data_IF_698531430995
#
_entry.id   IF_698531430995
#
_cell.length_a   1.000
_cell.length_b   1.000
_cell.length_c   1.000
_cell.angle_alpha   90.00
_cell.angle_beta   90.00
_cell.angle_gamma   90.00
#
_symmetry.space_group_name_H-M   'P 1'
#
loop_
_entity.id
_entity.type
_entity.pdbx_description
1 polymer ?
#
# COMPACT_ATOMS: atom_id res chain seq x y z
N UNK A 1 -6.32 -5.21 8.51
CA UNK A 1 -6.51 -5.21 7.15
C UNK A 1 -7.74 -5.98 6.41
N UNK A 2 -8.19 -7.00 6.60
CA UNK A 2 -8.79 -7.69 5.89
C UNK A 2 -10.57 -7.11 6.15
N UNK A 3 -10.91 -7.08 7.63
CA UNK A 3 -12.46 -6.36 7.63
C UNK A 3 -12.40 -4.59 7.33
N UNK A 4 -11.74 -4.32 7.03
CA UNK A 4 -11.45 -2.74 6.37
C UNK A 4 -11.97 -2.74 5.08
N UNK A 5 -10.85 -3.93 4.41
CA UNK A 5 -11.06 -4.13 2.73
C UNK A 5 -12.31 -4.87 2.86
N UNK A 6 -13.06 -5.29 2.86
CA UNK A 6 -14.24 -5.99 2.94
C UNK A 6 -15.64 -5.13 2.92
N UNK A 7 -15.17 -4.00 3.91
CA UNK A 7 -16.06 -2.51 4.21
C UNK A 7 -15.81 -1.81 2.77
N UNK A 8 -14.77 -1.84 2.34
CA UNK A 8 -14.24 -1.11 1.13
C UNK A 8 -14.68 -2.02 0.12
N UNK A 9 -14.87 -3.22 -0.09
CA UNK A 9 -15.19 -3.64 -1.58
C UNK A 9 -16.89 -3.44 -1.51
N UNK A 10 -17.69 -3.24 0.09
CA UNK A 10 -18.95 -3.57 -0.09
C UNK A 10 -19.16 -1.95 -0.39
N UNK A 11 -19.16 -0.95 0.45
CA UNK A 11 -19.58 0.25 0.01
C UNK A 11 -18.78 0.77 -1.32
N UNK A 12 -17.83 0.36 -2.24
CA UNK A 12 -17.32 0.85 -3.15
C UNK A 12 -18.75 0.29 -4.40
N UNK A 13 -19.05 -0.84 -4.00
CA UNK A 13 -19.82 -1.39 -5.06
C UNK A 13 -21.33 -1.16 -4.49
N UNK A 14 -21.66 -0.83 -3.58
CA UNK A 14 -23.13 -0.20 -3.67
C UNK A 14 -23.37 1.17 -4.05
N UNK A 15 -22.20 1.86 -3.90
CA UNK A 15 -22.21 3.47 -4.22
C UNK A 15 -22.26 3.29 -5.98
N UNK A 16 -21.26 2.29 -6.77
CA UNK A 16 -21.70 2.21 -7.76
C UNK A 16 -22.60 1.81 -8.35
N UNK A 17 -23.44 0.68 -7.63
CA UNK A 17 -24.70 0.50 -8.10
C UNK A 17 -25.69 1.65 -8.17
N UNK A 18 -25.74 2.46 -7.08
CA UNK A 18 -26.58 3.46 -6.24
C UNK A 18 -26.36 5.32 -7.63
N UNK A 19 -25.42 5.19 -8.30
CA UNK A 19 -24.62 5.79 -9.39
C UNK A 19 -25.55 5.35 -10.80
N UNK A 20 -25.19 3.94 -10.82
CA UNK A 20 -25.93 3.75 -12.25
C UNK A 20 -27.26 3.26 -12.07
N UNK A 21 -27.92 3.32 -10.76
CA UNK A 21 -29.59 3.09 -11.24
C UNK A 21 -29.85 4.47 -11.76
N UNK A 22 -29.02 5.58 -11.31
CA UNK A 22 -29.43 6.78 -12.35
C UNK A 22 -28.69 7.46 -13.52
N UNK A 23 -28.21 6.45 -13.99
CA UNK A 23 -28.05 6.59 -15.49
C UNK A 23 -26.42 7.07 -15.40
N UNK A 24 -25.49 7.27 -14.38
CA UNK A 24 -23.96 7.49 -14.58
C UNK A 24 -23.34 6.74 -14.16
N UNK A 25 -21.90 6.40 -15.16
CA UNK A 25 -21.05 5.94 -14.77
C UNK A 25 -19.65 6.05 -14.47
N UNK A 26 -18.87 5.34 -13.36
CA UNK A 26 -17.70 5.45 -12.98
C UNK A 26 -17.14 5.73 -14.67
N UNK A 27 -15.70 6.69 -14.65
CA UNK A 27 -14.97 6.12 -16.03
C UNK A 27 -13.66 4.94 -15.75
N UNK A 28 -13.87 4.42 -16.94
CA UNK A 28 -13.26 3.16 -16.99
C UNK A 28 -12.63 3.03 -18.20
N UNK A 29 -11.47 2.61 -18.41
CA UNK A 29 -11.10 1.32 -19.62
C UNK A 29 -10.27 0.20 -19.24
N UNK A 30 -10.29 -0.93 -20.13
CA UNK A 30 -9.64 -2.14 -19.95
C UNK A 30 -7.97 -1.51 -20.01
N UNK A 31 -7.42 -0.53 -20.54
CA UNK A 31 -5.89 -0.61 -20.44
C UNK A 31 -5.62 0.36 -19.06
N UNK A 32 -6.34 1.46 -18.99
CA UNK A 32 -6.23 2.16 -18.06
C UNK A 32 -6.93 2.13 -16.39
N UNK A 33 -7.66 1.11 -16.61
CA UNK A 33 -8.54 0.88 -15.70
C UNK A 33 -9.76 2.11 -15.02
N UNK A 34 -9.31 2.67 -13.74
CA UNK A 34 -10.46 3.89 -13.24
C UNK A 34 -9.90 4.92 -13.57
N UNK A 35 -10.38 6.02 -14.37
CA UNK A 35 -9.60 7.31 -14.79
C UNK A 35 -9.58 8.18 -13.55
N UNK A 36 -8.64 8.74 -13.33
CA UNK A 36 -8.69 9.79 -12.48
C UNK A 36 -7.73 11.02 -12.43
N UNK A 37 -7.78 11.93 -12.29
CA UNK A 37 -7.18 12.91 -13.06
C UNK A 37 -5.47 13.33 -12.59
N UNK A 38 -5.04 12.57 -12.05
CA UNK A 38 -4.04 12.06 -11.86
C UNK A 38 -2.99 11.17 -12.70
N UNK A 39 -2.18 10.88 -13.60
CA UNK A 39 -1.70 9.39 -14.27
C UNK A 39 -0.88 8.72 -13.01
N UNK A 40 -0.78 9.54 -11.61
CA UNK A 40 -0.08 8.62 -10.78
C UNK A 40 -1.25 7.31 -10.04
N UNK A 41 -2.33 7.81 -10.04
CA UNK A 41 -3.70 6.93 -9.84
C UNK A 41 -4.18 6.39 -10.81
N UNK A 42 -4.11 5.94 -12.03
CA UNK A 42 -4.62 5.35 -13.14
C UNK A 42 -4.83 3.95 -12.25
N UNK A 43 -5.79 2.66 -12.92
CA UNK A 43 -5.67 1.46 -12.42
C UNK A 43 -6.59 1.16 -11.56
N UNK A 44 -6.03 1.15 -10.43
CA UNK A 44 -6.95 1.03 -9.39
C UNK A 44 -7.59 1.99 -8.11
N UNK A 45 -6.63 2.88 -8.24
CA UNK A 45 -6.23 4.07 -7.68
C UNK A 45 -6.14 4.00 -6.18
N UNK A 46 -5.81 2.70 -5.39
CA UNK A 46 -5.93 2.39 -4.52
C UNK A 46 -4.66 2.41 -3.70
N UNK A 47 -4.52 3.62 -2.43
CA UNK A 47 -3.89 3.16 -1.31
C UNK A 47 -4.22 2.36 -0.33
N UNK A 48 -4.20 1.12 0.06
CA UNK A 48 -3.94 0.39 0.98
C UNK A 48 -2.61 0.84 1.91
N UNK A 49 -2.83 1.24 3.52
CA UNK A 49 -2.08 1.67 4.40
C UNK A 49 -1.94 1.72 5.50
N UNK A 50 -1.06 1.30 6.40
CA UNK A 50 -1.10 1.52 8.24
C UNK A 50 -0.11 2.67 8.38
N UNK A 51 -0.56 2.99 9.16
CA UNK A 51 0.24 3.59 10.40
C UNK A 51 1.34 2.67 11.28
N UNK A 52 2.42 2.29 11.18
CA UNK A 52 2.62 1.80 11.91
C UNK A 52 4.60 1.96 12.36
N UNK A 53 4.83 1.94 13.98
CA UNK A 53 5.87 2.35 14.61
C UNK A 53 6.82 1.09 14.70
N UNK A 54 7.71 1.70 14.03
CA UNK A 54 9.23 1.18 13.74
C UNK A 54 10.20 1.73 14.05
N UNK A 55 10.58 2.05 15.19
CA UNK A 55 12.08 2.91 15.81
C UNK A 55 13.11 2.00 15.80
N UNK A 56 13.69 0.88 16.01
CA UNK A 56 14.60 0.07 15.11
C UNK A 56 14.93 0.17 13.24
N UNK A 57 14.07 -0.12 13.18
CA UNK A 57 13.88 -0.20 11.55
C UNK A 57 14.37 1.41 10.96
N UNK A 58 13.04 1.76 11.25
CA UNK A 58 13.21 3.42 10.87
C UNK A 58 14.45 3.91 10.50
N UNK A 59 16.03 3.69 11.74
CA UNK A 59 17.05 3.66 11.55
C UNK A 59 17.97 3.06 10.56
N UNK A 60 17.53 1.80 10.09
CA UNK A 60 18.38 0.40 9.90
C UNK A 60 18.70 1.31 8.28
N UNK A 61 19.61 1.44 7.91
CA UNK A 61 19.92 1.75 6.27
C UNK A 61 19.63 1.16 5.26
N UNK A 62 19.15 -0.41 5.67
CA UNK A 62 18.56 -1.44 4.49
C UNK A 62 16.83 -0.80 4.40
N UNK A 63 16.60 0.18 4.88
CA UNK A 63 14.44 0.03 4.96
C UNK A 63 14.73 0.57 3.52
N UNK A 64 15.00 1.72 3.21
CA UNK A 64 14.38 1.79 1.97
C UNK A 64 14.99 0.90 0.86
N UNK A 65 15.38 0.16 0.85
CA UNK A 65 15.67 -0.78 -0.23
C UNK A 65 14.78 -2.36 0.22
N UNK A 66 14.28 -2.39 1.45
CA UNK A 66 13.36 -3.53 1.69
C UNK A 66 12.13 -2.83 1.23
N UNK A 67 11.40 -1.39 1.65
CA UNK A 67 10.60 -1.30 1.32
C UNK A 67 10.44 -1.17 -0.36
N UNK A 68 11.31 -0.72 -1.32
CA UNK A 68 11.64 -1.12 -2.51
C UNK A 68 11.27 -1.91 -3.18
N UNK A 69 12.17 -3.27 -2.68
CA UNK A 69 12.08 -4.75 -2.87
C UNK A 69 10.41 -5.32 -2.62
N UNK A 70 9.82 -4.55 -1.79
CA UNK A 70 8.62 -5.22 -1.14
C UNK A 70 7.41 -4.13 -1.82
N UNK A 71 7.80 -3.21 -2.87
CA UNK A 71 6.89 -2.52 -3.45
C UNK A 71 5.82 -1.61 -2.23
N UNK A 72 7.05 -1.09 -1.90
CA UNK A 72 6.01 -0.42 -0.01
C UNK A 72 6.87 1.22 -0.60
N UNK A 73 6.19 1.93 0.17
CA UNK A 73 6.57 3.20 0.33
C UNK A 73 6.35 3.89 1.52
N UNK A 74 6.99 4.62 1.85
CA UNK A 74 7.16 5.66 3.46
C UNK A 74 6.46 6.91 3.11
N UNK A 75 5.59 7.26 4.13
CA UNK A 75 5.21 8.80 4.44
C UNK A 75 5.41 8.79 5.65
N UNK A 76 5.45 10.79 6.30
CA UNK A 76 4.86 10.50 7.37
C UNK A 76 4.04 10.70 7.72
N UNK A 77 3.22 10.88 9.34
CA UNK A 77 2.34 11.04 9.67
C UNK A 77 1.07 11.23 9.75
N UNK A 78 1.60 12.33 9.14
CA UNK A 78 0.28 13.46 9.05
C UNK A 78 -0.22 13.22 6.79
N UNK A 79 0.81 12.00 6.13
CA UNK A 79 0.26 12.03 5.06
C UNK A 79 1.99 12.71 4.11
N UNK A 80 2.09 13.11 3.10
CA UNK A 80 3.01 13.12 1.80
C UNK A 80 3.98 13.72 2.13
N UNK A 81 3.50 15.40 2.85
CA UNK A 81 4.46 16.12 2.91
C UNK A 81 4.97 16.50 4.35
N UNK A 82 4.78 15.68 5.61
CA UNK A 82 4.73 15.79 6.66
C UNK A 82 6.21 14.89 7.18
N UNK A 83 6.38 15.26 8.20
CA UNK A 83 7.91 14.13 9.43
C UNK A 83 7.00 13.26 9.79
N UNK A 84 7.58 12.09 10.01
CA UNK A 84 7.34 11.00 10.93
C UNK A 84 7.36 11.51 12.17
N UNK A 85 5.86 11.28 13.10
CA UNK A 85 5.98 11.28 14.37
C UNK A 85 6.28 10.66 15.38
N UNK A 86 6.86 10.53 16.04
CA UNK A 86 7.28 9.50 17.12
C UNK A 86 7.25 8.19 16.58
N UNK A 87 8.49 8.08 14.90
CA UNK A 87 8.44 6.45 14.90
C UNK A 87 7.87 6.14 13.93
N UNK A 88 6.30 7.05 13.89
CA UNK A 88 5.24 6.03 13.14
C UNK A 88 5.45 6.35 12.12
N UNK A 89 4.94 5.27 10.78
CA UNK A 89 4.82 5.85 9.45
C UNK A 89 3.80 5.39 8.98
N UNK A 90 3.53 6.10 7.78
CA UNK A 90 2.57 5.68 6.68
C UNK A 90 3.46 5.37 5.57
N UNK A 91 2.99 3.69 5.79
CA UNK A 91 3.74 2.49 5.22
C UNK A 91 2.03 1.99 3.91
N UNK A 92 2.64 2.49 2.77
CA UNK A 92 1.58 1.86 1.56
C UNK A 92 1.92 1.28 0.64
N UNK A 93 1.32 0.47 -0.16
CA UNK A 93 1.51 -0.07 -1.52
C UNK A 93 2.20 1.24 -2.45
N UNK A 94 3.25 0.89 -3.35
CA UNK A 94 3.82 1.82 -4.02
C UNK A 94 3.59 1.97 -5.32
N UNK A 95 2.90 0.91 -6.09
CA UNK A 95 2.11 0.59 -7.54
C UNK A 95 0.36 0.95 -7.26
N UNK A 96 -0.09 0.72 -8.18
CA UNK A 96 -1.57 1.84 -8.58
C UNK A 96 -2.49 1.22 -9.75
N UNK A 97 -1.24 0.90 -10.67
CA UNK A 97 -1.81 0.24 -11.96
C UNK A 97 -1.13 -1.76 -12.45
N UNK A 98 -1.31 -2.05 -12.83
CA UNK A 98 -0.40 -3.42 -13.58
C UNK A 98 -0.97 -4.64 -12.43
N UNK A 99 -2.04 -4.25 -11.05
CA UNK A 99 -1.98 -5.74 -10.30
C UNK A 99 -3.53 -4.93 -10.08
N UNK A 100 -4.41 -6.10 -9.34
CA UNK A 100 -5.47 -5.77 -8.62
C UNK A 100 -6.00 -5.07 -7.28
N UNK A 101 -6.76 -4.60 -6.83
CA UNK A 101 -6.97 -4.16 -5.55
C UNK A 101 -6.42 -5.36 -4.83
N UNK A 102 -7.16 -6.36 -5.01
CA UNK A 102 -6.80 -7.84 -3.63
C UNK A 102 -5.16 -7.95 -3.93
N UNK A 103 -4.55 -7.93 -5.20
CA UNK A 103 -3.32 -8.16 -5.27
C UNK A 103 -2.54 -7.21 -4.21
N UNK A 104 -2.91 -5.79 -4.65
CA UNK A 104 -2.63 -4.54 -3.86
C UNK A 104 -2.52 -4.88 -2.25
N UNK A 105 -3.36 -4.82 -1.68
CA UNK A 105 -4.15 -5.17 -0.29
C UNK A 105 -2.78 -6.58 0.13
N UNK A 106 -2.65 -7.43 -0.35
CA UNK A 106 -2.26 -8.35 -0.24
C UNK A 106 -0.77 -8.08 -0.23
N UNK A 107 0.11 -7.49 -0.68
CA UNK A 107 1.24 -6.96 -0.87
C UNK A 107 1.40 -6.29 0.55
N UNK A 108 0.48 -5.51 0.57
CA UNK A 108 0.36 -4.42 1.66
C UNK A 108 0.59 -5.03 3.12
N UNK A 109 -0.29 -6.47 3.00
CA UNK A 109 -0.58 -7.42 4.61
C UNK A 109 1.20 -7.86 4.69
N UNK A 110 1.73 -8.70 3.56
CA UNK A 110 2.71 -9.21 3.37
C UNK A 110 3.64 -8.17 3.87
N UNK A 111 3.90 -7.55 2.98
CA UNK A 111 5.52 -6.61 3.19
C UNK A 111 5.16 -5.77 4.79
N UNK A 112 3.73 -5.43 5.29
CA UNK A 112 3.73 -4.96 7.00
C UNK A 112 4.34 -5.85 8.11
N UNK A 113 3.83 -7.34 7.30
CA UNK A 113 4.19 -7.92 8.32
C UNK A 113 5.86 -7.99 8.53
N UNK A 114 5.96 -8.57 7.49
CA UNK A 114 7.73 -8.60 6.96
C UNK A 114 8.40 -7.54 8.12
N UNK A 115 8.11 -6.35 7.86
CA UNK A 115 8.67 -4.73 8.69
C UNK A 115 8.11 -5.24 10.27
N UNK A 116 7.14 -5.90 10.71
CA UNK A 116 6.95 -6.16 12.10
C UNK A 116 8.07 -6.81 12.18
N UNK A 117 8.60 -8.03 11.30
CA UNK A 117 9.21 -9.05 11.61
C UNK A 117 10.57 -8.72 11.82
N UNK A 118 10.50 -7.52 11.21
CA UNK A 118 12.30 -7.24 11.03
C UNK A 118 12.70 -6.29 12.12
N UNK A 119 11.71 -5.29 12.90
CA UNK A 119 11.73 -4.53 13.69
C UNK A 119 11.65 -5.30 15.13
N UNK A 120 10.61 -6.83 15.30
CA UNK A 120 10.91 -7.63 16.53
C UNK A 120 12.46 -8.14 16.66
N UNK A 121 12.85 -9.00 15.49
CA UNK A 121 14.04 -8.82 15.42
C UNK A 121 14.99 -8.04 15.69
N UNK A 122 15.46 -6.87 15.70
CA UNK A 122 16.59 -5.69 15.51
C UNK A 122 15.98 -5.15 17.34
N UNK A 123 14.75 -5.24 17.98
CA UNK A 123 14.81 -5.32 19.15
C UNK A 123 15.53 -6.20 20.19
N UNK A 124 15.82 -7.57 19.28
CA UNK A 124 16.12 -8.53 19.94
C UNK A 124 18.04 -8.31 19.73
N UNK A 125 18.66 -7.68 19.21
CA UNK A 125 19.69 -7.40 18.50
C UNK A 125 20.06 -8.16 17.49
N UNK A 126 18.92 -8.92 16.94
CA UNK A 126 19.16 -9.87 15.71
C UNK A 126 19.61 -9.14 14.53
N UNK A 127 20.23 -9.49 13.21
CA UNK A 127 20.39 -9.05 12.05
C UNK A 127 19.21 -9.31 11.39
N UNK A 128 18.76 -8.26 10.39
CA UNK A 128 17.81 -8.57 9.08
C UNK A 128 18.30 -9.07 8.08
N UNK A 129 17.49 -9.28 6.96
CA UNK A 129 17.58 -9.36 5.37
C UNK A 129 16.55 -8.55 4.90
N UNK A 130 17.34 -8.22 3.69
CA UNK A 130 16.67 -7.40 2.61
C UNK A 130 16.25 -8.97 1.50
N UNK A 131 14.60 -8.61 1.23
CA UNK A 131 13.68 -9.76 0.57
C UNK A 131 14.19 -9.75 -0.84
N UNK A 132 14.00 -10.33 -1.56
CA UNK A 132 14.17 -10.24 -3.10
C UNK A 132 12.88 -9.13 -3.49
N UNK A 133 13.58 -8.53 -5.15
CA UNK A 133 12.58 -7.51 -5.23
C UNK A 133 11.21 -8.23 -5.79
N UNK A 134 10.10 -8.07 -5.78
CA UNK A 134 8.77 -8.69 -6.16
C UNK A 134 9.09 -8.09 -7.65
N UNK A 135 8.04 -9.00 -8.22
CA UNK A 135 8.51 -8.29 -10.07
C UNK A 135 7.35 -7.28 -10.43
N UNK A 136 7.33 -6.40 -10.96
CA UNK A 136 6.65 -5.13 -11.21
C UNK A 136 5.53 -5.79 -12.01
N UNK A 137 5.53 -6.53 -13.25
CA UNK A 137 4.78 -7.26 -13.84
C UNK A 137 4.90 -8.72 -14.15
N UNK A 138 3.84 -9.33 -14.01
CA UNK A 138 3.50 -10.49 -14.35
C UNK A 138 3.99 -10.76 -15.67
N UNK A 139 5.06 -11.37 -15.96
CA UNK A 139 5.64 -12.15 -17.06
C UNK A 139 4.68 -13.09 -18.03
#
# INVERSE_FOLDING_TARGET
MKSVFERFCRGLKEVEKLIHERGWEFMWNEHLGYILTCPSNLGTGLRAGVHVKIPNLSKDPRLSKILDNLRLQKRGTGGVDTAAVGDTFDISNLDRIGRSEVELVQLVIDGVNYLIECEKRLEKGQDIKVPPPISQFRK
#
